data_IF_217524032853
#
_entry.id   IF_217524032853
#
_cell.length_a   1.000
_cell.length_b   1.000
_cell.length_c   1.000
_cell.angle_alpha   90.00
_cell.angle_beta   90.00
_cell.angle_gamma   90.00
#
_symmetry.space_group_name_H-M   'P 1'
#
loop_
_entity.id
_entity.type
_entity.pdbx_description
1 polymer ?
#
# COMPACT_ATOMS: atom_id res chain seq x y z
N UNK A 1 0.91 11.10 -17.05
CA UNK A 1 1.23 10.62 -15.58
C UNK A 1 0.17 10.11 -15.22
N UNK A 2 -0.22 8.54 -14.58
CA UNK A 2 -1.44 8.13 -14.05
C UNK A 2 -1.36 8.29 -12.59
N UNK A 3 -2.95 8.72 -12.33
CA UNK A 3 -3.29 8.75 -10.80
C UNK A 3 -4.30 7.66 -10.01
N UNK A 4 -4.24 7.39 -9.20
CA UNK A 4 -5.18 6.48 -8.56
C UNK A 4 -5.55 7.19 -7.08
N UNK A 5 -7.24 7.20 -7.31
CA UNK A 5 -7.29 7.89 -5.77
C UNK A 5 -7.11 6.85 -4.52
N UNK A 6 -6.77 7.07 -3.77
CA UNK A 6 -6.88 6.42 -2.36
C UNK A 6 -7.71 5.10 -2.23
N UNK A 7 -8.97 6.09 -2.43
CA UNK A 7 -10.18 4.90 -1.78
C UNK A 7 -10.29 3.96 -3.14
N UNK A 8 -10.07 4.15 -4.14
CA UNK A 8 -9.80 3.18 -5.43
C UNK A 8 -8.71 2.02 -5.70
N UNK A 9 -7.44 2.93 -4.95
CA UNK A 9 -6.15 2.00 -4.17
C UNK A 9 -6.92 0.81 -3.28
N UNK A 10 -7.09 1.28 -2.68
CA UNK A 10 -7.91 0.66 -1.20
C UNK A 10 -8.42 -0.45 -1.35
N UNK A 11 -9.54 -0.54 -2.29
CA UNK A 11 -10.14 -2.11 -3.02
C UNK A 11 -8.82 -2.67 -3.78
N UNK A 12 -8.34 -2.06 -4.83
CA UNK A 12 -7.30 -2.80 -5.64
C UNK A 12 -6.43 -3.30 -4.59
N UNK A 13 -5.78 -3.17 -3.86
CA UNK A 13 -5.14 -3.82 -2.68
C UNK A 13 -5.62 -4.76 -1.69
N UNK A 14 -6.80 -4.64 -1.01
CA UNK A 14 -7.73 -4.94 -0.34
C UNK A 14 -9.08 -5.53 -0.86
N UNK A 15 -9.05 -6.39 -1.50
CA UNK A 15 -10.62 -6.32 -2.29
C UNK A 15 -11.50 -7.49 -0.47
N UNK A 16 -12.48 -6.50 -1.09
CA UNK A 16 -13.74 -7.36 0.24
C UNK A 16 -13.80 -8.92 -0.40
N UNK A 17 -13.36 -9.20 -1.57
CA UNK A 17 -14.10 -10.82 -1.82
C UNK A 17 -12.54 -11.70 -1.87
N UNK A 18 -12.45 -12.14 -0.64
CA UNK A 18 -11.50 -13.14 0.39
C UNK A 18 -10.87 -14.35 -0.66
N UNK A 19 -11.49 -14.22 -2.07
CA UNK A 19 -11.15 -15.58 -3.14
C UNK A 19 -10.44 -14.55 -4.12
N UNK A 20 -9.93 -13.67 -4.07
CA UNK A 20 -9.24 -12.74 -4.83
C UNK A 20 -7.89 -12.58 -4.11
N UNK A 21 -6.94 -12.98 -5.15
CA UNK A 21 -5.83 -13.28 -4.36
C UNK A 21 -4.94 -12.29 -4.50
N UNK A 22 -4.09 -11.49 -3.25
CA UNK A 22 -3.82 -10.45 -3.18
C UNK A 22 -2.44 -10.50 -3.40
N UNK A 23 -1.68 -9.25 -4.54
CA UNK A 23 -0.82 -10.01 -5.37
C UNK A 23 -0.05 -8.88 -5.29
N UNK A 24 1.35 -9.32 -5.57
CA UNK A 24 2.91 -8.35 -4.90
C UNK A 24 2.76 -6.99 -6.06
N UNK A 25 3.09 -5.99 -5.39
CA UNK A 25 3.00 -4.56 -6.00
C UNK A 25 3.91 -3.89 -5.53
N UNK A 26 4.28 -3.01 -6.20
CA UNK A 26 5.72 -1.68 -6.24
C UNK A 26 5.08 -0.71 -5.85
N UNK A 27 5.70 -0.02 -4.35
CA UNK A 27 4.99 0.95 -3.61
C UNK A 27 6.03 1.92 -3.37
N UNK A 28 5.98 3.34 -3.36
CA UNK A 28 6.94 4.37 -2.56
C UNK A 28 6.12 5.11 -1.41
N UNK A 29 6.58 5.03 -0.78
CA UNK A 29 5.85 5.63 1.02
C UNK A 29 6.46 6.13 1.75
N UNK A 30 6.66 7.18 2.72
CA UNK A 30 7.71 7.80 3.44
C UNK A 30 7.60 6.95 4.95
N UNK A 31 8.22 7.56 5.90
CA UNK A 31 8.39 6.59 7.12
C UNK A 31 8.31 8.19 8.19
N UNK A 32 8.48 7.94 9.48
CA UNK A 32 8.27 8.93 10.13
C UNK A 32 9.45 10.31 10.29
N UNK A 33 10.70 9.60 9.80
CA UNK A 33 12.10 9.71 10.26
C UNK A 33 12.24 10.86 8.80
N UNK A 34 11.63 10.77 7.63
CA UNK A 34 11.68 11.64 6.56
C UNK A 34 12.50 10.01 5.51
N UNK A 35 12.80 8.95 5.78
CA UNK A 35 13.17 8.12 5.08
C UNK A 35 11.96 7.67 4.03
N UNK A 36 12.73 7.94 2.42
CA UNK A 36 11.71 7.60 1.69
C UNK A 36 11.79 6.12 1.65
N UNK A 37 10.92 5.00 1.36
CA UNK A 37 10.83 3.77 1.02
C UNK A 37 10.44 3.14 -0.26
N UNK A 38 10.91 2.54 -1.28
CA UNK A 38 10.72 1.90 -2.11
C UNK A 38 11.00 0.31 -2.05
N UNK A 39 9.77 -0.10 -2.05
CA UNK A 39 9.57 -1.95 -2.30
C UNK A 39 8.88 -2.73 -2.58
N UNK A 40 8.88 -3.63 -3.40
CA UNK A 40 7.83 -4.55 -3.54
C UNK A 40 7.08 -5.29 -2.23
N UNK A 41 5.53 -4.76 -2.26
CA UNK A 41 5.03 -5.97 -0.94
C UNK A 41 3.60 -6.43 -1.62
N UNK A 42 3.27 -6.94 -0.41
CA UNK A 42 1.79 -7.41 -0.33
C UNK A 42 1.23 -6.88 0.47
N UNK A 43 -0.26 -6.28 0.12
CA UNK A 43 -1.15 -5.86 1.56
C UNK A 43 -1.55 -7.44 1.71
N UNK A 44 -1.91 -7.29 3.13
CA UNK A 44 -2.31 -8.46 4.09
C UNK A 44 -3.61 -7.80 4.19
N UNK A 45 -3.90 -6.45 4.98
CA UNK A 45 -5.16 -5.98 5.07
C UNK A 45 -4.69 -4.43 5.09
N UNK A 46 -6.32 -3.53 5.33
CA UNK A 46 -6.03 -2.31 5.26
C UNK A 46 -7.52 -2.03 6.28
N UNK A 47 -6.84 -0.91 7.15
CA UNK A 47 -7.82 -0.20 7.80
C UNK A 47 -8.28 1.28 8.09
N UNK A 48 -9.82 1.41 7.29
CA UNK A 48 -10.03 2.52 6.91
C UNK A 48 -10.18 3.91 8.16
N UNK A 49 -10.26 3.56 9.54
CA UNK A 49 -10.79 4.21 10.32
C UNK A 49 -10.00 4.83 11.07
N UNK A 50 -8.51 4.29 10.96
CA UNK A 50 -6.89 4.61 11.07
C UNK A 50 -5.97 4.81 9.68
N UNK A 51 -6.83 4.61 8.56
CA UNK A 51 -6.28 5.10 7.36
C UNK A 51 -4.83 4.24 7.47
N UNK A 52 -4.76 3.11 7.30
CA UNK A 52 -3.76 2.77 7.18
C UNK A 52 -3.75 1.43 6.21
N UNK A 53 -2.51 0.93 5.99
CA UNK A 53 -2.40 -0.41 5.09
C UNK A 53 -1.12 -1.09 5.87
N UNK A 54 -1.39 -2.80 5.99
CA UNK A 54 -0.17 -3.31 6.86
C UNK A 54 0.34 -4.10 5.32
N UNK A 55 1.34 -4.30 4.99
CA UNK A 55 2.55 -4.68 4.12
C UNK A 55 3.34 -5.39 4.39
N UNK A 56 3.14 -6.99 3.72
CA UNK A 56 4.24 -7.81 3.85
C UNK A 56 5.05 -7.62 2.87
N UNK A 57 6.54 -8.01 3.58
CA UNK A 57 7.81 -8.27 2.44
C UNK A 57 8.09 -9.38 2.29
N UNK A 58 7.93 -9.73 0.92
CA UNK A 58 7.96 -11.35 0.91
C UNK A 58 9.46 -11.96 0.98
N UNK A 59 10.23 -10.83 1.06
CA UNK A 59 11.94 -11.76 1.24
C UNK A 59 11.95 -11.67 2.73
N UNK A 60 11.61 -11.17 3.40
CA UNK A 60 11.88 -11.46 4.78
C UNK A 60 10.93 -11.46 5.80
N UNK A 61 9.59 -11.57 5.12
CA UNK A 61 8.15 -11.81 5.70
C UNK A 61 7.91 -11.15 6.16
N UNK A 62 8.34 -9.90 6.85
CA UNK A 62 8.03 -8.95 7.75
C UNK A 62 7.20 -8.15 6.83
N UNK A 63 6.12 -7.98 8.49
CA UNK A 63 4.88 -6.71 8.43
C UNK A 63 4.90 -5.45 8.72
N UNK A 64 4.67 -4.25 7.83
CA UNK A 64 4.82 -3.34 8.41
C UNK A 64 3.34 -2.52 8.23
N UNK A 65 3.13 -1.80 9.57
CA UNK A 65 1.48 -0.61 9.01
C UNK A 65 2.25 0.30 7.96
N UNK A 66 1.94 0.91 7.17
CA UNK A 66 1.81 2.50 6.43
C UNK A 66 0.75 3.14 6.77
N UNK A 67 0.87 4.45 6.75
CA UNK A 67 -0.75 5.74 7.23
C UNK A 67 -0.46 5.72 5.48
N UNK A 68 -1.63 5.61 5.03
CA UNK A 68 -1.84 5.80 3.61
C UNK A 68 -1.71 7.23 3.35
N UNK A 69 -1.50 8.09 3.61
CA UNK A 69 -1.12 9.83 3.74
C UNK A 69 -0.03 9.83 2.94
N UNK A 70 0.73 8.61 3.28
CA UNK A 70 2.71 8.52 3.29
C UNK A 70 2.81 7.63 2.07
N UNK A 71 1.76 7.24 1.63
CA UNK A 71 1.81 6.43 0.11
C UNK A 71 1.90 7.74 -1.18
N UNK A 72 3.24 7.78 -1.68
CA UNK A 72 3.55 8.28 -2.74
C UNK A 72 3.37 8.12 -4.13
N UNK A 73 3.92 6.43 -4.26
CA UNK A 73 2.85 5.62 -5.86
C UNK A 73 3.16 4.21 -5.32
N UNK A 74 2.08 3.82 -6.30
CA UNK A 74 1.69 2.63 -6.17
C UNK A 74 1.64 2.21 -7.93
N UNK A 75 2.55 0.84 -8.29
CA UNK A 75 2.80 0.45 -9.75
C UNK A 75 2.99 1.43 -10.69
N UNK A 76 4.18 2.36 -10.27
CA UNK A 76 4.14 3.64 -10.86
C UNK A 76 3.12 4.69 -11.04
N UNK A 77 1.80 4.73 -10.28
CA UNK A 77 0.54 5.60 -10.43
C UNK A 77 0.77 6.66 -8.86
N UNK A 78 0.71 7.77 -9.37
CA UNK A 78 0.60 8.90 -7.83
C UNK A 78 -0.92 8.78 -7.42
N UNK A 79 -0.52 8.81 -5.92
CA UNK A 79 -1.41 8.05 -4.92
C UNK A 79 -1.95 9.58 -4.70
N UNK A 80 -3.38 9.38 -5.00
CA UNK A 80 -4.22 10.95 -4.85
C UNK A 80 -5.13 10.78 -3.21
N UNK A 81 -4.94 11.68 -2.56
CA UNK A 81 -5.69 11.35 -1.17
C UNK A 81 -7.25 12.13 -1.15
#
# INVERSE_FOLDING_TARGET
MKQIFLKALRHLLDPFDRSVERKPFDVVYGEKDGTVVNARVVCTSSNFKNDTFNFKYPESGEVRTVHAQLLFNVNGMEVMI
#
